data_IF_486245304391
#
_entry.id   IF_486245304391
#
_cell.length_a   1.000
_cell.length_b   1.000
_cell.length_c   1.000
_cell.angle_alpha   90.00
_cell.angle_beta   90.00
_cell.angle_gamma   90.00
#
_symmetry.space_group_name_H-M   'P 1'
#
loop_
_entity.id
_entity.type
_entity.pdbx_description
1 polymer ?
#
# COMPACT_ATOMS: atom_id res chain seq x y z
N UNK A 1 -13.22 4.28 -14.42
CA UNK A 1 -11.98 4.33 -13.32
C UNK A 1 -11.21 5.43 -13.02
N UNK A 2 -11.19 6.32 -12.29
CA UNK A 2 -10.71 7.20 -12.21
C UNK A 2 -9.63 7.17 -11.53
N UNK A 3 -8.63 8.01 -11.27
CA UNK A 3 -7.34 7.91 -10.74
C UNK A 3 -6.85 7.28 -9.16
N UNK A 4 -7.90 8.34 -8.82
CA UNK A 4 -7.99 7.74 -7.76
C UNK A 4 -8.45 6.06 -7.10
N UNK A 5 -9.22 5.55 -7.72
CA UNK A 5 -10.12 4.51 -7.91
C UNK A 5 -8.56 3.54 -8.19
N UNK A 6 -8.03 3.96 -8.96
CA UNK A 6 -6.68 2.82 -9.11
C UNK A 6 -5.87 3.21 -8.64
N UNK A 7 -5.27 4.09 -7.71
CA UNK A 7 -4.36 4.44 -6.56
C UNK A 7 -4.82 3.96 -5.59
N UNK A 8 -6.14 3.71 -5.21
CA UNK A 8 -6.78 3.02 -4.19
C UNK A 8 -6.87 1.34 -3.89
N UNK A 9 -6.49 1.14 -5.28
CA UNK A 9 -6.60 -0.09 -5.35
C UNK A 9 -5.50 -0.76 -5.38
N UNK A 10 -4.33 0.15 -5.62
CA UNK A 10 -2.99 0.19 -5.86
C UNK A 10 -2.50 -0.25 -4.70
N UNK A 11 -2.85 0.55 -3.56
CA UNK A 11 -2.50 0.48 -1.84
C UNK A 11 -3.30 -0.77 -1.50
N UNK A 12 -4.04 -1.26 -1.63
CA UNK A 12 -4.94 -2.24 -1.16
C UNK A 12 -4.28 -3.45 -1.24
N UNK A 13 -4.00 -3.64 -2.58
CA UNK A 13 -2.86 -4.97 -3.17
C UNK A 13 -1.61 -4.95 -2.56
N UNK A 14 -0.75 -3.55 -2.67
CA UNK A 14 0.02 -3.64 -1.47
C UNK A 14 0.07 -4.35 -0.16
N UNK A 15 -1.09 -2.99 0.32
CA UNK A 15 -1.04 -3.75 1.52
C UNK A 15 -1.28 -5.63 1.86
N UNK A 16 -2.15 -6.22 1.08
CA UNK A 16 -2.51 -7.03 0.96
C UNK A 16 -0.97 -8.32 0.72
N UNK A 17 -0.07 -7.97 0.19
CA UNK A 17 0.75 -8.69 -0.13
C UNK A 17 2.20 -8.48 1.23
N UNK A 18 2.19 -7.26 2.19
CA UNK A 18 2.69 -6.82 2.74
C UNK A 18 1.96 -7.79 3.99
N UNK A 19 0.81 -8.30 3.91
CA UNK A 19 -0.04 -8.80 5.20
C UNK A 19 0.59 -10.30 4.81
N UNK A 20 0.46 -10.94 3.70
CA UNK A 20 0.75 -12.31 3.26
C UNK A 20 2.49 -12.38 3.80
N UNK A 21 2.89 -11.43 3.57
CA UNK A 21 4.36 -11.80 4.11
C UNK A 21 4.96 -11.78 5.27
N UNK A 22 3.55 -11.68 6.40
CA UNK A 22 3.89 -10.89 7.77
C UNK A 22 4.15 -9.98 8.36
N UNK A 23 4.08 -8.88 7.19
CA UNK A 23 5.08 -7.57 7.61
C UNK A 23 4.08 -6.98 8.74
N UNK A 24 2.28 -6.99 8.99
CA UNK A 24 1.89 -6.84 10.37
C UNK A 24 1.95 -6.84 11.38
N UNK A 25 1.48 -6.75 12.56
CA UNK A 25 1.27 -6.93 13.60
C UNK A 25 -0.82 -7.30 13.40
N UNK A 26 -0.81 -7.92 14.50
CA UNK A 26 -2.52 -8.68 14.33
C UNK A 26 -3.51 -6.71 14.39
N UNK A 27 -3.96 -6.48 13.84
CA UNK A 27 -4.75 -5.12 13.52
C UNK A 27 -4.26 -4.11 12.99
N UNK A 28 -3.12 -4.57 12.58
CA UNK A 28 -2.87 -3.33 11.94
C UNK A 28 -2.74 -3.26 10.45
N UNK A 29 -3.28 -4.52 9.58
CA UNK A 29 -3.77 -4.56 8.72
C UNK A 29 -5.00 -3.82 8.10
N UNK A 30 -5.96 -4.11 9.39
CA UNK A 30 -7.09 -3.36 8.92
C UNK A 30 -7.25 -2.43 9.60
N UNK A 31 -6.54 -1.62 10.08
CA UNK A 31 -6.53 0.13 9.98
C UNK A 31 -5.22 0.64 9.06
N UNK A 32 -5.09 0.37 8.09
CA UNK A 32 -4.52 0.55 6.75
C UNK A 32 -5.88 0.52 5.87
N UNK A 33 -6.49 -0.76 5.63
CA UNK A 33 -7.60 -0.91 4.99
C UNK A 33 -8.54 0.55 5.11
N UNK A 34 -9.04 -0.02 6.35
CA UNK A 34 -10.08 1.21 6.96
C UNK A 34 -9.52 3.00 6.11
N UNK A 35 -7.81 2.90 6.53
CA UNK A 35 -7.35 4.65 6.06
C UNK A 35 -7.63 4.54 4.76
N UNK A 36 -7.11 3.71 3.99
CA UNK A 36 -7.53 3.58 2.27
C UNK A 36 -8.94 3.44 2.01
N UNK A 37 -9.75 3.10 2.26
CA UNK A 37 -11.45 3.06 2.55
C UNK A 37 -11.78 4.64 2.60
N UNK A 38 -11.68 4.67 3.65
CA UNK A 38 -12.29 6.36 4.22
C UNK A 38 -11.47 7.66 3.31
N UNK A 39 -10.67 7.55 2.74
CA UNK A 39 -9.56 8.20 2.20
C UNK A 39 -10.65 9.09 1.07
N UNK A 40 -11.39 9.61 1.14
CA UNK A 40 -12.32 10.29 -0.42
C UNK A 40 -11.57 11.15 -1.51
N UNK A 41 -10.04 11.93 -1.36
CA UNK A 41 -9.02 12.82 -2.05
C UNK A 41 -8.07 11.85 -2.30
N UNK A 42 -7.56 12.19 -3.41
CA UNK A 42 -6.42 11.72 -4.00
C UNK A 42 -5.37 12.14 -3.14
N UNK A 43 -4.91 13.46 -2.28
CA UNK A 43 -4.19 13.70 -1.17
C UNK A 43 -4.09 13.20 0.01
N UNK A 44 -5.50 12.61 0.40
CA UNK A 44 -5.39 11.60 2.01
C UNK A 44 -5.00 10.17 1.07
N UNK A 45 -5.18 9.68 0.37
CA UNK A 45 -4.76 8.23 -0.35
C UNK A 45 -3.28 8.42 -0.25
N UNK A 46 -2.34 9.54 -0.61
CA UNK A 46 -1.30 9.74 -0.84
C UNK A 46 -0.88 9.73 0.58
N UNK A 47 -1.41 10.63 1.16
CA UNK A 47 -0.59 10.56 2.82
C UNK A 47 -0.87 9.02 3.54
N UNK A 48 -1.56 8.15 3.42
CA UNK A 48 -1.64 6.98 3.77
C UNK A 48 -0.62 6.49 3.00
N UNK A 49 -0.76 6.32 1.71
CA UNK A 49 0.47 5.59 0.87
C UNK A 49 2.18 5.97 1.51
N UNK A 50 1.99 7.50 1.72
CA UNK A 50 3.24 7.58 2.63
C UNK A 50 3.47 7.26 3.41
N UNK A 51 2.19 7.44 4.93
CA UNK A 51 2.48 6.75 6.19
C UNK A 51 2.99 5.07 6.01
N UNK A 52 2.03 4.36 5.21
CA UNK A 52 2.47 3.13 5.04
C UNK A 52 4.31 3.33 4.39
N UNK A 53 4.70 3.72 3.86
CA UNK A 53 5.84 3.64 3.04
C UNK A 53 6.86 3.68 4.59
N UNK A 54 6.57 4.68 5.11
CA UNK A 54 7.40 5.09 6.46
C UNK A 54 7.03 3.95 7.78
N UNK A 55 5.92 3.32 7.76
CA UNK A 55 6.13 2.59 8.61
C UNK A 55 6.51 1.24 8.42
N UNK A 56 6.85 0.67 7.41
CA UNK A 56 7.22 -0.57 6.47
C UNK A 56 8.69 -0.60 6.26
N UNK A 57 9.24 0.73 6.28
CA UNK A 57 10.61 0.95 6.19
C UNK A 57 11.67 0.67 7.06
N UNK A 58 12.31 -0.67 6.83
CA UNK A 58 13.06 -0.83 8.21
C UNK A 58 12.28 -2.26 8.71
N UNK A 59 11.18 -2.55 8.29
CA UNK A 59 10.69 -4.20 8.61
C UNK A 59 11.34 -5.28 7.43
N UNK A 60 11.89 -6.57 8.22
CA UNK A 60 12.64 -7.25 7.47
C UNK A 60 11.41 -7.86 6.31
N UNK A 61 12.12 -8.22 5.03
CA UNK A 61 10.78 -8.76 4.13
C UNK A 61 10.30 -7.74 3.31
N UNK A 62 10.37 -6.32 3.93
CA UNK A 62 9.27 -5.75 2.82
C UNK A 62 9.90 -4.75 1.85
N UNK A 63 11.04 -4.63 2.26
CA UNK A 63 11.82 -4.20 0.56
C UNK A 63 11.59 -4.71 -0.19
N UNK A 64 12.26 -5.89 -0.20
CA UNK A 64 11.47 -6.86 -1.38
C UNK A 64 9.96 -7.01 -2.06
N UNK A 65 8.98 -6.68 -1.02
CA UNK A 65 7.85 -6.78 -1.49
C UNK A 65 7.44 -5.47 -1.92
N UNK A 66 7.65 -4.18 -1.63
CA UNK A 66 7.39 -3.16 -2.00
C UNK A 66 8.26 -3.04 -3.40
N UNK A 67 9.38 -3.73 -3.74
CA UNK A 67 10.15 -3.74 -5.24
C UNK A 67 9.21 -4.42 -6.07
N UNK A 68 9.48 -5.75 -5.76
CA UNK A 68 8.24 -6.52 -6.48
C UNK A 68 7.52 -5.80 -6.65
N UNK A 69 6.44 -5.17 -5.72
CA UNK A 69 5.09 -4.46 -6.31
C UNK A 69 5.28 -3.08 -7.12
N UNK A 70 6.42 -2.36 -6.95
CA UNK A 70 6.45 -1.57 -7.94
C UNK A 70 6.90 -1.89 -8.56
N UNK A 71 8.33 -2.71 -9.26
CA UNK A 71 8.56 -3.11 -10.49
C UNK A 71 7.60 -3.87 -11.31
N UNK A 72 6.37 -4.75 -10.66
CA UNK A 72 5.48 -5.27 -11.58
C UNK A 72 4.65 -3.71 -12.15
N UNK A 73 4.37 -2.84 -11.50
CA UNK A 73 3.36 -1.67 -11.82
C UNK A 73 4.35 -1.05 -12.49
N UNK A 74 5.60 -0.61 -12.31
CA UNK A 74 6.05 0.10 -12.87
C UNK A 74 5.80 0.09 -14.89
N UNK A 75 6.56 -1.38 -14.93
CA UNK A 75 6.20 -2.24 -16.21
C UNK A 75 4.94 -2.16 -17.05
N UNK A 76 3.65 -1.94 -16.25
CA UNK A 76 2.44 -1.64 -16.66
C UNK A 76 2.18 0.21 -17.41
N UNK A 77 3.05 0.80 -16.63
CA UNK A 77 2.87 2.11 -17.20
C UNK A 77 3.94 2.72 -18.12
N UNK A 78 4.74 1.86 -18.65
CA UNK A 78 5.65 1.95 -19.83
C UNK A 78 5.06 1.21 -21.23
#
# INVERSE_FOLDING_TARGET
MTLIEAYRDDLRELVARLDENGAFAPGEREAWDEGIEEADQMSELMMTGEALHKAMVGREGVDEVVKEHTEERTQAFV
#
